data_IF_053930220089
#
_entry.id   IF_053930220089
#
_cell.length_a   1.000
_cell.length_b   1.000
_cell.length_c   1.000
_cell.angle_alpha   90.00
_cell.angle_beta   90.00
_cell.angle_gamma   90.00
#
_symmetry.space_group_name_H-M   'P 1'
#
loop_
_entity.id
_entity.type
_entity.pdbx_description
1 polymer ?
#
# COMPACT_ATOMS: atom_id res chain seq x y z
N UNK A 1 23.43 -0.52 2.00
CA UNK A 1 22.34 -1.73 2.49
C UNK A 1 21.98 -1.04 3.72
N UNK A 2 20.23 -0.93 3.89
CA UNK A 2 19.71 -0.40 4.91
C UNK A 2 19.36 -1.80 5.90
N UNK A 3 20.35 -2.21 6.86
CA UNK A 3 19.87 -3.11 7.83
C UNK A 3 18.77 -2.80 8.14
N UNK A 4 17.64 -2.65 8.02
CA UNK A 4 16.46 -2.49 9.43
C UNK A 4 15.82 -3.81 10.55
N UNK A 5 17.52 -4.25 10.39
CA UNK A 5 17.34 -4.89 11.75
C UNK A 5 17.01 -4.19 13.45
N UNK A 6 16.25 -4.71 13.87
CA UNK A 6 15.72 -4.30 15.17
C UNK A 6 14.92 -3.12 15.41
N UNK A 7 13.66 -2.87 14.97
CA UNK A 7 12.73 -2.21 15.81
C UNK A 7 11.71 -2.38 16.66
N UNK A 8 11.84 -1.50 17.87
CA UNK A 8 11.81 -1.72 19.29
C UNK A 8 10.21 -1.99 19.67
N UNK A 9 9.56 -1.57 17.96
CA UNK A 9 7.58 -1.29 18.22
C UNK A 9 7.03 -2.86 17.52
N UNK A 10 7.66 -3.46 16.31
CA UNK A 10 6.87 -4.44 16.06
C UNK A 10 6.05 -5.23 17.37
N UNK A 11 4.93 -5.57 16.94
CA UNK A 11 4.04 -6.16 18.40
C UNK A 11 4.61 -7.34 18.11
N UNK A 12 5.33 -8.09 18.90
CA UNK A 12 6.40 -9.51 18.88
C UNK A 12 4.99 -9.95 19.38
N UNK A 13 5.13 -11.09 18.59
CA UNK A 13 4.01 -12.18 18.82
C UNK A 13 2.72 -12.12 17.70
N UNK A 14 2.70 -11.40 16.90
CA UNK A 14 1.16 -10.35 15.99
C UNK A 14 1.48 -10.37 15.09
N UNK A 15 2.50 -9.96 15.01
CA UNK A 15 3.66 -9.15 13.16
C UNK A 15 4.88 -10.62 13.42
N UNK A 16 4.66 -10.43 11.89
CA UNK A 16 6.27 -11.31 11.25
C UNK A 16 6.92 -10.62 10.01
N UNK A 17 8.36 -9.82 10.24
CA UNK A 17 9.14 -9.33 9.42
C UNK A 17 10.08 -10.03 8.50
N UNK A 18 10.18 -10.19 7.58
CA UNK A 18 10.76 -11.47 6.61
C UNK A 18 11.50 -10.17 5.67
N UNK A 19 12.79 -11.04 5.18
CA UNK A 19 13.73 -10.47 4.16
C UNK A 19 13.59 -10.72 2.85
N UNK A 20 12.14 -11.03 2.31
CA UNK A 20 11.97 -11.80 0.67
C UNK A 20 11.52 -10.58 0.17
N UNK A 21 10.77 -11.06 -1.45
CA UNK A 21 10.72 -10.48 -2.32
C UNK A 21 8.77 -10.62 -1.72
N UNK A 22 8.19 -9.12 -2.05
CA UNK A 22 6.91 -9.09 -1.41
C UNK A 22 5.61 -9.84 -2.67
N UNK A 23 6.43 -9.97 -3.71
CA UNK A 23 5.45 -10.79 -5.04
C UNK A 23 5.07 -12.37 -4.62
N UNK A 24 6.44 -12.70 -4.30
CA UNK A 24 6.95 -14.31 -4.46
C UNK A 24 5.82 -14.70 -3.21
N UNK A 25 5.17 -14.11 -2.63
CA UNK A 25 4.41 -14.70 -1.73
C UNK A 25 2.97 -15.89 -1.97
N UNK A 26 2.85 -17.03 -1.09
CA UNK A 26 1.93 -17.85 -1.49
C UNK A 26 0.56 -17.29 -1.59
N UNK A 27 -0.47 -18.06 -2.62
CA UNK A 27 -2.24 -17.52 -2.75
C UNK A 27 -2.50 -17.15 -1.45
N UNK A 28 -1.86 -17.60 -0.36
CA UNK A 28 -3.15 -17.46 0.78
C UNK A 28 -2.81 -15.81 1.58
N UNK A 29 -1.67 -15.20 1.31
CA UNK A 29 -1.15 -13.78 1.25
C UNK A 29 -2.02 -12.95 0.19
N UNK A 30 -2.58 -11.57 0.78
CA UNK A 30 -2.62 -10.19 0.04
C UNK A 30 -2.53 -9.51 0.67
N UNK A 31 -1.94 -8.76 -0.52
CA UNK A 31 -0.76 -7.40 -0.02
C UNK A 31 -1.59 -5.93 0.14
N UNK A 32 -1.08 -5.02 0.86
CA UNK A 32 -1.55 -3.64 0.84
C UNK A 32 -0.72 -3.09 0.81
N UNK A 33 -0.98 -1.73 0.39
CA UNK A 33 0.23 -0.38 -0.03
C UNK A 33 -0.96 0.93 0.09
N UNK A 34 -0.29 2.28 0.45
CA UNK A 34 -1.11 3.17 0.80
C UNK A 34 -1.01 3.96 -0.26
N UNK A 35 -2.03 4.43 -1.04
CA UNK A 35 -2.08 5.64 -2.40
C UNK A 35 -2.70 6.85 -1.95
N UNK A 36 -2.77 7.30 -2.96
CA UNK A 36 -3.50 8.80 -2.84
C UNK A 36 -4.96 8.66 -3.74
N UNK A 37 -5.58 9.45 -3.44
CA UNK A 37 -6.98 9.39 -4.04
C UNK A 37 -7.42 9.68 -5.30
N UNK A 38 -6.34 10.60 -6.00
CA UNK A 38 -5.58 11.57 -7.32
C UNK A 38 -4.76 9.92 -7.83
N UNK A 39 -4.66 8.99 -7.25
CA UNK A 39 -4.15 8.04 -7.65
C UNK A 39 -2.69 7.89 -9.00
N UNK A 40 -1.85 9.12 -8.59
CA UNK A 40 -0.97 9.63 -9.16
C UNK A 40 -0.02 8.59 -8.20
N UNK A 41 1.36 8.32 -8.84
CA UNK A 41 2.64 7.84 -8.16
C UNK A 41 3.68 8.50 -8.03
N UNK A 42 3.94 9.17 -6.92
CA UNK A 42 5.30 9.65 -6.73
C UNK A 42 6.48 8.78 -6.66
N UNK A 43 7.44 8.98 -7.05
CA UNK A 43 8.90 8.20 -6.97
C UNK A 43 8.89 7.35 -5.93
N UNK A 44 9.09 6.07 -5.64
CA UNK A 44 9.91 4.95 -5.10
C UNK A 44 8.80 3.57 -5.42
N UNK A 45 8.76 2.69 -4.58
CA UNK A 45 8.51 0.96 -4.61
C UNK A 45 7.20 1.37 -5.22
N UNK A 46 6.30 2.25 -5.18
CA UNK A 46 5.35 1.91 -6.06
C UNK A 46 5.39 1.92 -7.37
N UNK A 47 6.64 1.71 -7.91
CA UNK A 47 6.80 1.29 -9.24
C UNK A 47 6.77 -0.02 -9.91
N UNK A 48 6.84 -0.57 -8.80
CA UNK A 48 6.69 -2.58 -9.08
C UNK A 48 5.37 -2.80 -8.69
N UNK A 49 4.69 -2.12 -8.22
CA UNK A 49 2.78 -1.80 -7.83
C UNK A 49 2.63 -1.79 -9.56
N UNK A 50 3.04 -0.86 -10.14
CA UNK A 50 2.45 -0.27 -11.70
C UNK A 50 2.28 -1.86 -12.50
N UNK A 51 2.67 -2.52 -12.47
CA UNK A 51 2.41 -3.89 -12.73
C UNK A 51 1.13 -4.35 -12.36
N UNK A 52 0.39 -4.54 -11.28
CA UNK A 52 -0.90 -5.00 -10.91
C UNK A 52 -1.77 -4.33 -10.49
N UNK A 53 -1.58 -3.01 -11.06
CA UNK A 53 -2.47 -2.07 -10.83
C UNK A 53 -3.31 -1.95 -12.45
N UNK A 54 -4.87 -1.62 -12.07
CA UNK A 54 -5.39 -1.07 -13.44
C UNK A 54 -5.89 -0.17 -12.75
N UNK A 55 -5.61 0.85 -13.71
CA UNK A 55 -6.70 2.36 -13.25
C UNK A 55 -8.19 2.90 -13.26
N UNK A 56 -8.16 2.18 -14.57
CA UNK A 56 -9.44 1.74 -15.06
C UNK A 56 -10.40 0.78 -13.99
N UNK A 57 -10.40 -0.13 -13.58
CA UNK A 57 -11.16 -0.73 -12.45
C UNK A 57 -10.68 -0.14 -10.99
N UNK A 58 -9.42 0.60 -10.32
CA UNK A 58 -9.33 1.40 -9.60
C UNK A 58 -10.64 2.83 -9.71
N UNK A 59 -10.40 3.62 -11.01
CA UNK A 59 -11.42 4.67 -10.87
C UNK A 59 -12.76 4.46 -10.33
N UNK A 60 -12.95 3.02 -11.03
CA UNK A 60 -15.03 2.67 -10.81
C UNK A 60 -15.06 2.51 -9.32
N UNK A 61 -13.68 2.30 -8.34
CA UNK A 61 -14.14 1.81 -6.84
C UNK A 61 -14.11 3.03 -5.95
N UNK A 62 -14.77 4.22 -6.44
CA UNK A 62 -14.77 5.80 -5.25
C UNK A 62 -13.38 5.37 -4.26
N UNK A 63 -12.52 5.92 -5.06
CA UNK A 63 -11.53 6.39 -4.89
C UNK A 63 -11.31 7.54 -3.68
N UNK A 64 -11.82 7.90 -2.51
CA UNK A 64 -11.94 8.86 -1.07
C UNK A 64 -10.90 8.24 0.04
N UNK A 65 -10.54 9.31 0.37
CA UNK A 65 -9.53 9.36 1.89
C UNK A 65 -10.48 8.44 2.87
N UNK A 66 -9.77 7.49 3.66
CA UNK A 66 -10.57 6.24 4.36
C UNK A 66 -10.77 5.46 3.56
N UNK A 67 -11.05 5.13 2.47
CA UNK A 67 -11.80 3.96 1.84
C UNK A 67 -10.89 2.81 1.36
N UNK A 68 -11.16 2.00 1.04
CA UNK A 68 -9.84 0.48 0.41
C UNK A 68 -10.81 0.40 -0.52
N UNK A 69 -9.66 -0.02 -1.92
CA UNK A 69 -9.65 -0.18 -3.45
C UNK A 69 -9.17 -1.42 -3.04
N UNK A 70 -10.22 -3.01 -3.97
CA UNK A 70 -9.75 -4.17 -4.04
C UNK A 70 -9.38 -4.27 -5.57
N UNK A 71 -8.24 -4.68 -5.83
CA UNK A 71 -7.78 -5.10 -7.20
C UNK A 71 -6.70 -6.52 -7.35
N UNK A 72 -7.13 -7.80 -7.32
CA UNK A 72 -6.87 -8.97 -7.61
C UNK A 72 -6.36 -9.29 -5.68
N UNK A 73 -5.32 -9.47 -5.29
CA UNK A 73 -4.95 -9.88 -4.22
C UNK A 73 -4.47 -9.23 -3.36
N UNK A 74 -4.34 -7.35 -4.00
CA UNK A 74 -3.63 -5.95 -3.45
C UNK A 74 -4.93 -5.37 -3.23
N UNK A 75 -4.85 -4.70 -2.01
CA UNK A 75 -5.44 -3.46 -1.42
C UNK A 75 -5.08 -2.09 -1.14
N UNK A 76 -5.51 -1.37 -1.82
CA UNK A 76 -5.15 -0.18 -2.02
C UNK A 76 -5.61 0.87 -1.30
N UNK A 77 -4.54 1.26 0.09
CA UNK A 77 -5.56 1.73 1.30
C UNK A 77 -5.24 3.22 1.03
N UNK A 78 -6.40 4.02 0.66
CA UNK A 78 -6.38 5.31 0.24
C UNK A 78 -6.31 6.54 1.70
N UNK A 79 -5.43 6.54 1.69
CA UNK A 79 -4.60 7.92 2.74
C UNK A 79 -4.25 9.03 2.75
N UNK A 80 -4.73 10.06 1.65
CA UNK A 80 -4.60 11.20 1.11
C UNK A 80 -4.84 12.04 -0.20
N UNK A 81 -5.31 13.07 0.02
CA UNK A 81 -5.82 13.13 -1.27
C UNK A 81 -4.57 13.23 -2.55
N UNK A 82 -3.69 13.87 -2.36
CA UNK A 82 -2.77 14.27 -3.72
C UNK A 82 -1.71 13.03 -3.26
N UNK A 83 -1.03 12.86 -4.30
CA UNK A 83 0.44 11.73 -4.14
C UNK A 83 1.32 12.90 -3.24
N UNK A 84 2.10 14.34 -3.26
CA UNK A 84 2.60 15.43 -3.07
C UNK A 84 2.49 15.32 -1.37
N UNK A 85 0.94 15.20 -0.65
CA UNK A 85 0.34 15.34 0.64
C UNK A 85 0.75 14.35 1.46
N UNK A 86 0.94 14.72 2.91
CA UNK A 86 1.23 14.16 3.82
C UNK A 86 0.02 13.52 4.73
N UNK A 87 -0.56 11.89 4.63
CA UNK A 87 -1.30 11.58 5.04
C UNK A 87 -1.44 12.35 6.82
N UNK A 88 -2.95 12.61 6.96
CA UNK A 88 -3.63 13.43 7.90
C UNK A 88 -4.61 12.67 8.69
N UNK A 89 -4.64 12.50 9.87
CA UNK A 89 -5.72 12.17 10.63
C UNK A 89 -6.92 12.35 10.35
N UNK A 90 -7.08 14.18 10.15
CA UNK A 90 -8.20 14.88 9.92
C UNK A 90 -9.06 14.75 8.34
N UNK A 91 -8.10 13.97 7.62
CA UNK A 91 -8.97 13.93 6.55
C UNK A 91 -8.83 12.51 6.33
N UNK A 92 -9.42 11.48 7.44
CA UNK A 92 -10.37 10.68 7.76
C UNK A 92 -11.41 10.65 8.37
#
# INVERSE_FOLDING_TARGET
>A
MASYGERKWARLGVTHEEARDLFSVGPDYTLAHCVSADLRICRGNTTVFKKYRDLGKLKYQNQEVGKVLALNKVFYLVTKQKAHWKPTYKAM
#
